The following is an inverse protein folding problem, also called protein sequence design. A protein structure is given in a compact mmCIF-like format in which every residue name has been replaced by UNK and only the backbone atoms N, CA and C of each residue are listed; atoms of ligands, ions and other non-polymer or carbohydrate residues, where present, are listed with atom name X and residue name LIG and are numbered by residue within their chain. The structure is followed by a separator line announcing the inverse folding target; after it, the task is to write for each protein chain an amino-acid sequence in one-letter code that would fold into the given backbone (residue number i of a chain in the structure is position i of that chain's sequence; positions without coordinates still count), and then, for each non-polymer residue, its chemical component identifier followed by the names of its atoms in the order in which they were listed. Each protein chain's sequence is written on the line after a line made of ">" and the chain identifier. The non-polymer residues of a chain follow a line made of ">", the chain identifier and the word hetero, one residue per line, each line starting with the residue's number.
data_IF_206921035563
#
_entry.id   IF_206921035563
#
_cell.length_a   1.000
_cell.length_b   1.000
_cell.length_c   1.000
_cell.angle_alpha   90.00
_cell.angle_beta   90.00
_cell.angle_gamma   90.00
#
_symmetry.space_group_name_H-M   'P 1'
#
loop_
_entity.id
_entity.type
_entity.pdbx_description
1 polymer ?
#
# COMPACT_ATOMS: atom_id res chain seq x y z
N UNK A 1 0.87 3.70 12.04
CA UNK A 1 1.02 4.27 10.36
C UNK A 1 1.53 3.74 9.73
N UNK A 2 2.83 4.06 9.19
CA UNK A 2 4.09 3.07 8.10
C UNK A 2 4.43 2.00 8.50
N UNK A 3 4.56 1.76 9.72
CA UNK A 3 5.33 0.26 10.23
C UNK A 3 4.23 -0.85 9.78
N UNK A 4 3.04 -0.39 10.09
CA UNK A 4 2.25 -1.71 9.52
C UNK A 4 1.92 -1.82 7.90
N UNK A 5 1.99 -0.80 7.42
CA UNK A 5 2.22 -1.00 6.24
C UNK A 5 3.38 -1.41 5.25
N UNK A 6 4.48 -1.02 5.71
CA UNK A 6 5.67 -1.68 5.34
C UNK A 6 5.40 -3.44 6.03
N UNK A 7 5.04 -4.09 6.92
CA UNK A 7 4.49 -4.89 6.95
C UNK A 7 4.36 -5.98 6.19
N UNK A 8 2.76 -5.26 5.57
CA UNK A 8 1.57 -5.78 5.10
C UNK A 8 2.30 -5.67 3.05
N UNK A 9 3.30 -4.64 3.02
CA UNK A 9 3.98 -4.80 1.47
C UNK A 9 4.96 -5.76 1.54
N UNK A 10 5.90 -6.31 2.89
CA UNK A 10 6.68 -6.99 2.63
C UNK A 10 5.97 -8.81 2.54
N UNK A 11 4.54 -8.74 3.28
CA UNK A 11 3.95 -10.06 3.16
C UNK A 11 3.73 -10.10 1.39
N UNK A 12 3.04 -8.89 1.13
CA UNK A 12 2.68 -8.76 -0.46
C UNK A 12 3.79 -9.06 -1.15
N UNK A 13 4.71 -9.03 -1.28
CA UNK A 13 5.63 -8.88 -1.81
C UNK A 13 6.30 -10.87 -2.08
N UNK A 14 6.37 -11.19 -0.79
CA UNK A 14 6.91 -12.52 0.07
C UNK A 14 6.21 -13.51 -0.92
N UNK A 15 4.30 -13.14 -0.58
CA UNK A 15 3.28 -13.93 -1.58
C UNK A 15 3.60 -13.99 -2.71
N UNK A 16 3.84 -12.89 -3.86
CA UNK A 16 4.17 -12.72 -4.89
C UNK A 16 5.68 -13.46 -5.62
N UNK A 17 6.62 -13.48 -5.01
CA UNK A 17 7.86 -14.19 -4.99
C UNK A 17 7.52 -15.25 -4.90
N UNK A 18 6.74 -16.14 -3.82
CA UNK A 18 6.39 -17.53 -4.03
C UNK A 18 5.69 -17.70 -5.16
N UNK A 19 4.54 -17.30 -5.33
CA UNK A 19 3.51 -17.34 -6.52
C UNK A 19 4.73 -17.36 -7.46
N UNK A 20 5.52 -16.68 -7.94
CA UNK A 20 6.32 -16.98 -8.99
C UNK A 20 7.36 -17.66 -9.44
N UNK A 21 7.89 -18.07 -7.95
CA UNK A 21 9.37 -18.96 -8.09
C UNK A 21 8.04 -20.43 -8.33
N UNK A 22 6.92 -20.81 -7.85
CA UNK A 22 6.25 -21.66 -8.59
C UNK A 22 5.86 -21.67 -9.63
N UNK A 23 5.07 -20.79 -10.23
CA UNK A 23 5.16 -20.70 -11.95
C UNK A 23 5.88 -20.90 -12.51
N UNK A 24 7.28 -20.65 -12.60
CA UNK A 24 8.84 -20.65 -13.00
C UNK A 24 8.92 -22.10 -12.71
N UNK A 25 8.99 -22.93 -11.64
CA UNK A 25 9.07 -24.32 -11.81
C UNK A 25 7.76 -25.05 -12.68
N UNK A 26 6.74 -24.57 -12.57
CA UNK A 26 5.90 -24.83 -13.60
C UNK A 26 5.83 -25.14 -15.02
N UNK A 27 6.48 -24.12 -15.61
CA UNK A 27 7.26 -23.48 -17.04
C UNK A 27 6.26 -22.69 -17.58
N UNK A 28 5.94 -22.04 -16.63
CA UNK A 28 4.91 -20.69 -17.20
C UNK A 28 6.42 -18.92 -17.14
N UNK A 29 6.51 -18.79 -18.08
CA UNK A 29 7.10 -17.34 -18.14
C UNK A 29 6.51 -16.22 -18.37
N UNK A 30 4.71 -16.10 -18.51
CA UNK A 30 4.30 -14.99 -18.18
C UNK A 30 4.32 -13.86 -17.48
N UNK A 31 5.31 -14.55 -16.07
CA UNK A 31 5.71 -13.83 -15.14
C UNK A 31 6.67 -12.66 -15.15
N UNK A 32 7.49 -12.81 -16.24
CA UNK A 32 9.20 -12.00 -16.49
C UNK A 32 8.01 -10.48 -17.10
N UNK A 33 7.06 -10.65 -18.22
CA UNK A 33 6.52 -9.08 -18.08
C UNK A 33 5.40 -8.46 -17.13
N UNK A 34 4.82 -9.62 -15.96
CA UNK A 34 4.14 -8.63 -15.23
C UNK A 34 5.37 -8.21 -14.25
N UNK A 35 6.59 -8.75 -13.83
CA UNK A 35 7.58 -7.89 -13.13
C UNK A 35 8.57 -6.74 -13.96
N UNK A 36 8.00 -6.86 -15.08
CA UNK A 36 8.29 -5.53 -15.57
C UNK A 36 7.65 -4.53 -15.90
N UNK A 37 6.23 -4.70 -15.67
CA UNK A 37 5.27 -3.99 -15.60
C UNK A 37 5.17 -3.20 -14.54
N UNK A 38 5.74 -4.32 -13.25
CA UNK A 38 5.33 -3.77 -11.56
C UNK A 38 6.24 -2.98 -11.19
N UNK A 39 7.36 -3.52 -11.47
CA UNK A 39 8.78 -2.84 -11.91
C UNK A 39 8.95 -1.28 -12.10
N UNK A 40 8.23 -0.86 -13.14
CA UNK A 40 7.66 0.91 -13.77
C UNK A 40 7.03 1.68 -12.55
N UNK A 41 5.91 0.59 -12.40
CA UNK A 41 5.07 1.51 -11.09
C UNK A 41 5.75 1.25 -9.96
N UNK A 42 6.75 0.75 -9.24
CA UNK A 42 7.34 0.80 -8.32
C UNK A 42 8.42 1.92 -8.20
N UNK A 43 9.33 1.77 -9.96
CA UNK A 43 10.51 2.99 -9.82
C UNK A 43 9.49 4.71 -9.79
N UNK A 44 8.46 4.60 -10.01
CA UNK A 44 7.47 5.94 -10.79
C UNK A 44 7.83 6.30 -9.23
N UNK A 45 6.47 5.66 -7.87
CA UNK A 45 6.33 5.25 -6.95
C UNK A 45 7.68 5.79 -5.83
N UNK A 46 9.03 5.05 -6.28
CA UNK A 46 10.20 5.71 -5.43
C UNK A 46 10.40 7.06 -5.92
N UNK A 47 10.07 7.60 -6.85
CA UNK A 47 9.99 8.89 -7.47
C UNK A 47 11.48 8.71 -8.30
N UNK A 48 12.38 6.78 -8.33
CA UNK A 48 13.46 6.96 -9.05
C UNK A 48 13.27 7.39 -10.66
N UNK A 49 12.60 7.02 -11.41
CA UNK A 49 12.23 7.72 -12.49
C UNK A 49 11.01 7.07 -13.25
N UNK A 50 10.49 7.46 -14.37
CA UNK A 50 9.70 7.67 -15.42
C UNK A 50 9.93 6.43 -16.53
N UNK A 51 10.17 5.37 -16.07
CA UNK A 51 10.36 3.85 -16.74
C UNK A 51 9.78 3.58 -17.92
N UNK A 52 10.34 3.32 -19.44
CA UNK A 52 9.34 3.12 -20.28
C UNK A 52 9.35 1.67 -20.62
N UNK A 53 8.67 0.96 -21.44
CA UNK A 53 9.49 -0.57 -21.87
C UNK A 53 9.79 -0.73 -23.18
N UNK A 54 10.96 -0.73 -23.02
CA UNK A 54 11.65 -0.60 -24.21
C UNK A 54 11.07 -1.92 -25.28
N UNK A 55 10.47 -2.70 -25.09
CA UNK A 55 10.41 -3.74 -25.98
C UNK A 55 8.54 -3.56 -27.00
N UNK A 56 8.36 -2.12 -26.33
CA UNK A 56 7.43 -1.76 -27.06
C UNK A 56 8.18 -0.27 -28.50
N UNK A 57 8.93 -0.50 -28.11
CA UNK A 57 9.56 0.66 -28.87
C UNK A 57 10.65 -0.50 -30.08
N UNK A 58 11.59 -1.37 -29.33
CA UNK A 58 11.98 -2.65 -30.10
C UNK A 58 11.38 -3.99 -29.43
N UNK A 59 10.75 -5.12 -30.31
CA UNK A 59 10.56 -6.18 -29.77
C UNK A 59 12.62 -6.67 -29.38
N UNK A 60 12.31 -7.38 -28.08
CA UNK A 60 13.83 -7.67 -27.63
C UNK A 60 15.09 -6.46 -28.06
N UNK A 61 14.77 -5.78 -27.07
CA UNK A 61 15.93 -4.44 -26.39
C UNK A 61 17.36 -5.21 -26.08
N UNK A 62 18.11 -5.38 -26.45
CA UNK A 62 19.39 -6.20 -25.74
C UNK A 62 19.48 -5.73 -24.32
N UNK A 63 19.95 -6.44 -23.45
CA UNK A 63 20.69 -6.17 -22.29
C UNK A 63 19.52 -5.25 -20.96
N UNK A 64 18.27 -4.64 -21.87
CA UNK A 64 17.67 -3.90 -20.83
C UNK A 64 16.59 -4.08 -20.97
N UNK A 65 15.25 -3.95 -20.17
CA UNK A 65 13.98 -3.97 -20.43
C UNK A 65 12.83 -2.44 -20.51
N UNK A 66 13.75 -2.03 -19.45
CA UNK A 66 13.30 -0.48 -18.97
C UNK A 66 13.96 0.52 -19.24
N UNK A 67 13.67 1.61 -19.51
CA UNK A 67 14.57 2.40 -19.47
C UNK A 67 13.73 4.25 -19.27
N UNK A 68 14.70 5.11 -18.57
CA UNK A 68 14.43 6.56 -18.50
C UNK A 68 15.42 7.04 -19.32
N UNK A 69 14.97 7.74 -20.54
CA UNK A 69 15.72 8.75 -21.15
C UNK A 69 16.11 10.29 -20.42
N UNK A 70 15.61 10.59 -19.42
CA UNK A 70 15.48 11.89 -19.11
C UNK A 70 16.47 11.83 -17.83
N UNK A 71 16.30 11.28 -17.04
CA UNK A 71 17.19 10.58 -15.93
C UNK A 71 18.77 9.63 -16.29
N UNK A 72 18.27 8.94 -18.09
CA UNK A 72 19.66 8.66 -18.11
C UNK A 72 19.54 7.20 -17.30
N UNK A 73 18.80 6.52 -16.58
CA UNK A 73 18.79 5.14 -16.64
C UNK A 73 18.12 4.41 -17.11
N UNK A 74 18.49 2.93 -16.91
CA UNK A 74 18.46 2.01 -17.82
C UNK A 74 17.88 0.67 -16.56
N UNK A 75 17.27 0.37 -17.01
CA UNK A 75 16.88 -1.25 -15.94
C UNK A 75 16.55 -2.74 -16.87
N UNK A 76 17.86 -3.51 -15.98
CA UNK A 76 17.03 -4.87 -16.48
C UNK A 76 16.15 -5.74 -15.30
N UNK A 77 14.96 -5.66 -15.60
CA UNK A 77 14.22 -7.02 -15.05
C UNK A 77 14.60 -8.24 -14.92
N UNK A 78 14.77 -9.32 -13.99
CA UNK A 78 14.54 -10.58 -13.94
C UNK A 78 14.26 -11.40 -12.67
N UNK A 79 13.50 -12.18 -12.51
CA UNK A 79 12.60 -13.10 -11.37
C UNK A 79 14.12 -13.45 -10.20
N UNK A 80 15.06 -13.54 -10.83
CA UNK A 80 16.38 -14.37 -10.53
C UNK A 80 17.62 -13.67 -11.43
N UNK A 81 18.48 -13.14 -10.70
CA UNK A 81 20.03 -12.07 -10.99
C UNK A 81 21.11 -12.91 -10.05
N UNK A 82 21.10 -14.35 -11.03
CA UNK A 82 22.35 -15.31 -10.86
C UNK A 82 23.49 -14.52 -11.98
N UNK A 83 24.53 -14.78 -11.23
CA UNK A 83 25.72 -14.07 -11.64
C UNK A 83 26.25 -14.39 -13.12
N UNK A 84 25.67 -15.48 -13.59
CA UNK A 84 25.70 -15.71 -15.33
C UNK A 84 24.75 -14.26 -15.97
N UNK A 85 23.79 -14.19 -15.41
CA UNK A 85 22.91 -12.79 -15.90
C UNK A 85 23.39 -11.73 -15.88
N UNK A 86 23.66 -11.30 -14.79
CA UNK A 86 24.43 -10.11 -14.35
C UNK A 86 25.21 -9.66 -15.44
N UNK A 87 26.76 -10.89 -15.08
CA UNK A 87 27.39 -11.07 -16.27
C UNK A 87 27.09 -10.48 -17.90
N UNK A 88 26.49 -11.44 -18.18
CA UNK A 88 25.63 -11.29 -19.80
C UNK A 88 25.50 -10.18 -19.75
N UNK A 89 24.41 -9.45 -18.70
CA UNK A 89 23.51 -8.17 -19.07
C UNK A 89 24.45 -7.03 -18.65
N UNK A 90 25.89 -6.99 -18.21
CA UNK A 90 26.99 -6.04 -17.99
C UNK A 90 27.69 -6.08 -19.60
N UNK A 91 27.64 -7.34 -20.02
CA UNK A 91 28.81 -7.10 -21.63
C UNK A 91 27.84 -7.10 -22.13
N UNK A 92 26.30 -7.10 -22.02
CA UNK A 92 25.70 -6.91 -23.55
C UNK A 92 25.17 -5.07 -22.98
N UNK A 93 25.94 -4.70 -22.22
CA UNK A 93 25.05 -3.07 -21.59
C UNK A 93 26.37 -2.77 -22.59
N UNK A 94 27.43 -2.94 -22.01
CA UNK A 94 28.72 -1.89 -22.37
C UNK A 94 29.00 -2.50 -24.06
N UNK A 95 28.61 -3.52 -24.74
CA UNK A 95 28.63 -4.05 -26.33
C UNK A 95 28.49 -2.69 -27.34
N UNK A 96 29.66 -1.77 -28.04
CA UNK A 96 29.40 -1.45 -28.92
C UNK A 96 29.05 -2.24 -29.95
N UNK A 97 28.06 -0.97 -31.05
CA UNK A 97 27.45 -1.27 -32.18
C UNK A 97 28.24 -0.84 -33.44
N UNK A 98 28.06 -1.43 -34.35
CA UNK A 98 28.48 -0.93 -35.45
C UNK A 98 29.34 0.20 -35.52
N UNK A 99 28.17 1.16 -35.06
CA UNK A 99 28.65 2.52 -34.91
C UNK A 99 29.68 3.23 -33.68
N UNK A 100 30.13 2.15 -32.72
CA UNK A 100 31.35 2.33 -31.71
C UNK A 100 30.22 2.79 -30.87
N UNK A 101 29.30 2.67 -30.60
CA UNK A 101 28.26 3.69 -29.30
C UNK A 101 27.77 2.26 -28.65
N UNK A 102 27.85 2.41 -27.10
CA UNK A 102 26.88 0.72 -26.42
C UNK A 102 26.05 1.87 -25.66
N UNK A 103 25.11 1.11 -24.92
CA UNK A 103 24.29 1.07 -24.05
C UNK A 103 24.63 1.94 -23.00
N UNK A 104 26.02 1.59 -22.84
CA UNK A 104 26.58 2.21 -21.08
C UNK A 104 27.45 4.20 -21.87
N UNK A 105 27.17 4.38 -22.95
CA UNK A 105 27.40 5.83 -23.08
C UNK A 105 26.00 6.51 -23.49
N UNK A 106 25.02 5.95 -23.22
CA UNK A 106 23.41 6.65 -23.22
C UNK A 106 23.21 6.65 -21.88
N UNK A 107 23.22 5.66 -21.13
CA UNK A 107 22.30 5.41 -20.03
C UNK A 107 23.53 5.53 -18.37
N UNK A 108 23.80 6.95 -17.65
CA UNK A 108 24.79 6.72 -16.83
C UNK A 108 24.53 5.74 -15.49
N UNK A 109 23.36 5.08 -15.54
CA UNK A 109 23.20 3.93 -14.49
C UNK A 109 22.29 2.80 -14.83
N UNK A 110 22.92 1.38 -14.15
CA UNK A 110 22.46 0.48 -15.27
C UNK A 110 21.83 -0.42 -13.97
N UNK A 111 20.58 -0.52 -13.51
CA UNK A 111 20.16 -1.02 -12.57
C UNK A 111 19.72 -2.60 -12.63
N UNK A 112 20.23 -3.81 -12.55
CA UNK A 112 20.03 -4.86 -12.27
C UNK A 112 18.56 -5.48 -11.34
N UNK A 113 17.69 -5.94 -11.67
CA UNK A 113 16.69 -5.89 -10.63
C UNK A 113 16.40 -7.80 -10.44
N UNK A 114 16.79 -8.17 -9.56
CA UNK A 114 16.50 -9.30 -9.05
C UNK A 114 15.21 -9.59 -8.25
N UNK A 115 13.84 -9.80 -8.83
CA UNK A 115 12.69 -9.46 -8.11
C UNK A 115 12.48 -10.69 -7.18
N UNK A 116 12.85 -12.12 -7.04
CA UNK A 116 13.00 -13.33 -5.99
C UNK A 116 14.30 -13.27 -5.44
N UNK A 117 15.42 -13.01 -6.21
CA UNK A 117 16.62 -13.56 -5.75
C UNK A 117 17.84 -12.68 -6.40
N UNK A 118 18.76 -11.97 -5.77
CA UNK A 118 20.18 -11.31 -6.26
C UNK A 118 20.93 -11.98 -5.85
N UNK A 119 21.80 -12.39 -6.77
CA UNK A 119 23.22 -12.90 -5.71
C UNK A 119 24.36 -11.55 -5.46
N UNK A 120 24.76 -11.72 -4.73
CA UNK A 120 25.99 -10.99 -4.52
C UNK A 120 26.84 -11.16 -5.60
N UNK A 121 27.92 -9.98 -5.89
CA UNK A 121 28.73 -10.08 -7.37
C UNK A 121 29.15 -8.77 -7.31
N UNK A 122 30.52 -8.97 -7.82
CA UNK A 122 31.03 -7.61 -7.91
C UNK A 122 30.68 -7.02 -9.42
N UNK A 123 30.53 -5.27 -9.24
CA UNK A 123 29.64 -4.76 -10.57
C UNK A 123 30.69 -3.49 -10.61
N UNK A 124 30.38 -3.07 -12.00
CA UNK A 124 31.00 -1.68 -12.18
C UNK A 124 30.07 -0.43 -11.41
N UNK A 125 30.46 0.69 -11.29
CA UNK A 125 30.34 1.87 -10.39
C UNK A 125 28.70 2.04 -10.86
N UNK A 126 28.96 2.48 -11.92
CA UNK A 126 27.59 2.85 -12.69
C UNK A 126 26.69 1.92 -12.70
N UNK A 127 27.02 0.59 -11.93
CA UNK A 127 25.98 -0.87 -12.07
C UNK A 127 25.70 -0.93 -10.26
N UNK A 128 24.09 -1.37 -10.61
CA UNK A 128 23.51 -1.14 -9.08
C UNK A 128 22.77 -2.93 -9.21
N UNK A 129 23.31 -3.56 -8.16
CA UNK A 129 22.64 -5.05 -7.93
C UNK A 129 21.40 -4.30 -7.54
N UNK A 130 19.94 -4.41 -7.45
CA UNK A 130 18.81 -4.17 -6.47
C UNK A 130 17.79 -5.73 -6.20
N UNK A 131 17.28 -5.59 -5.15
CA UNK A 131 16.31 -6.66 -4.76
C UNK A 131 15.38 -5.96 -4.03
N UNK A 132 14.43 -6.48 -3.45
CA UNK A 132 13.12 -6.21 -2.87
C UNK A 132 12.78 -5.77 -1.88
N UNK A 133 14.42 -5.86 -1.09
CA UNK A 133 14.73 -5.31 0.07
C UNK A 133 15.41 -3.86 0.24
N UNK A 134 16.06 -3.75 -0.88
CA UNK A 134 16.36 -2.32 -1.35
C UNK A 134 15.41 -1.53 -1.66
N UNK A 135 14.33 -2.03 -2.21
CA UNK A 135 13.06 -0.84 -2.45
C UNK A 135 12.45 -0.64 -1.20
N UNK A 136 12.33 -1.80 -0.17
CA UNK A 136 11.72 -1.78 1.06
C UNK A 136 12.31 -0.60 1.83
N UNK A 137 13.69 -0.33 1.96
CA UNK A 137 14.78 0.56 2.71
C UNK A 137 14.60 2.12 1.81
N UNK A 138 14.33 1.97 0.71
CA UNK A 138 14.16 3.24 0.28
C UNK A 138 12.44 3.85 0.87
N UNK A 139 11.88 2.71 0.84
CA UNK A 139 10.66 3.36 1.24
C UNK A 139 10.73 3.43 2.98
N UNK A 140 11.20 3.02 3.43
CA UNK A 140 11.52 3.24 4.95
C UNK A 140 11.79 4.43 5.18
N UNK A 141 13.35 4.56 4.65
CA UNK A 141 13.79 6.02 4.38
C UNK A 141 13.07 7.52 4.26
N UNK A 142 12.21 7.34 3.52
CA UNK A 142 11.33 8.24 2.80
C UNK A 142 10.15 8.57 3.31
N UNK A 143 9.83 7.33 4.58
CA UNK A 143 8.49 7.62 5.04
C UNK A 143 7.56 8.31 4.90
N UNK A 144 7.73 8.05 3.17
CA UNK A 144 5.76 8.40 2.60
C UNK A 144 4.44 7.56 2.28
N UNK A 145 4.02 7.91 3.14
CA UNK A 145 2.94 6.77 2.87
C UNK A 145 1.93 6.65 2.27
N UNK A 146 2.02 7.78 0.94
CA UNK A 146 1.29 7.85 -0.26
C UNK A 146 2.06 6.61 -1.27
N UNK A 147 3.32 6.89 -1.11
CA UNK A 147 4.57 6.33 -2.03
C UNK A 147 4.00 4.42 -1.28
N UNK A 148 3.85 4.01 -0.31
CA UNK A 148 4.04 2.83 0.15
C UNK A 148 2.51 2.05 -0.46
N UNK A 149 1.13 3.37 -0.35
CA UNK A 149 0.47 2.82 -0.76
C UNK A 149 0.30 2.63 -2.05
N UNK A 150 1.16 3.05 -3.30
CA UNK A 150 1.18 3.33 -4.57
C UNK A 150 1.38 1.74 -5.03
N UNK A 151 2.37 1.74 -3.71
CA UNK A 151 3.36 0.69 -4.59
C UNK A 151 2.48 -1.10 -4.26
N UNK A 152 1.76 -0.87 -3.31
CA UNK A 152 0.46 -1.93 -2.81
C UNK A 152 -0.31 -2.06 -3.49
N UNK A 153 -0.89 -0.70 -4.26
CA UNK A 153 -1.53 -0.82 -5.35
C UNK A 153 -1.29 -1.39 -6.61
N UNK A 154 0.12 -0.90 -6.92
CA UNK A 154 0.65 -1.49 -8.20
C UNK A 154 0.70 -2.87 -8.19
N UNK A 155 1.09 -3.87 -6.78
CA UNK A 155 1.19 -5.19 -6.64
C UNK A 155 -0.54 -5.83 -7.16
N UNK A 156 -1.10 -5.44 -6.72
CA UNK A 156 -2.84 -5.77 -6.30
C UNK A 156 -3.29 -5.40 -7.84
N UNK A 157 -2.83 -4.77 -8.44
CA UNK A 157 -3.36 -4.06 -9.87
C UNK A 157 -2.95 -5.44 -10.87
N UNK A 158 -2.03 -6.24 -10.66
CA UNK A 158 -1.09 -7.35 -11.75
C UNK A 158 -1.43 -8.56 -11.24
N UNK A 159 -2.65 -8.75 -10.58
CA UNK A 159 -2.92 -10.31 -10.34
C UNK A 159 -4.47 -10.46 -9.53
N UNK A 160 -5.27 -11.49 -9.78
CA UNK A 160 -6.83 -11.76 -9.29
C UNK A 160 -6.42 -11.96 -7.95
N UNK A 161 -5.71 -11.21 -7.05
CA UNK A 161 -4.84 -11.42 -5.76
C UNK A 161 -6.23 -11.36 -4.52
N UNK A 162 -7.29 -11.07 -4.91
CA UNK A 162 -9.07 -10.75 -3.70
C UNK A 162 -8.69 -12.64 -3.38
N UNK A 163 -8.17 -13.88 -4.00
CA UNK A 163 -8.50 -14.64 -3.53
C UNK A 163 -7.19 -15.19 -2.36
N UNK A 164 -6.09 -14.35 -1.99
CA UNK A 164 -4.90 -14.51 -1.20
C UNK A 164 -4.89 -14.13 -0.80
N UNK A 165 -5.65 -13.29 0.67
CA UNK A 165 -6.04 -12.49 0.91
C UNK A 165 -4.32 -12.07 2.35
N UNK A 166 -3.54 -11.66 2.15
CA UNK A 166 -2.12 -11.93 3.02
C UNK A 166 -1.98 -10.91 4.02
N UNK A 167 -2.76 -10.22 4.71
CA UNK A 167 -3.24 -8.60 5.55
C UNK A 167 -3.44 -9.94 6.94
N UNK A 168 -2.84 -9.24 8.08
CA UNK A 168 -2.77 -9.82 9.23
C UNK A 168 -4.27 -9.27 10.12
N UNK A 169 -4.91 -10.45 10.82
CA UNK A 169 -6.09 -9.27 11.24
C UNK A 169 -5.35 -8.59 12.25
N UNK A 170 -4.37 -8.57 13.03
CA UNK A 170 -3.78 -7.22 13.81
C UNK A 170 -3.36 -6.12 13.18
N UNK A 171 -2.72 -6.03 11.58
CA UNK A 171 -2.58 -5.22 11.09
C UNK A 171 -3.43 -4.40 10.68
N UNK A 172 -4.30 -5.29 10.20
CA UNK A 172 -5.65 -5.02 9.72
C UNK A 172 -6.55 -3.88 10.95
N UNK A 173 -6.41 -4.74 11.82
CA UNK A 173 -6.87 -3.24 12.94
C UNK A 173 -6.36 -2.51 13.56
N UNK A 174 -5.01 -1.77 13.63
CA UNK A 174 -4.36 -1.74 13.82
C UNK A 174 -4.41 -0.32 12.81
N UNK A 175 -4.77 -0.13 11.51
CA UNK A 175 -5.20 0.81 10.75
C UNK A 175 -6.72 0.91 10.81
N UNK A 176 -7.62 -0.07 11.08
CA UNK A 176 -8.65 0.69 11.48
C UNK A 176 -9.23 1.24 12.47
N UNK A 177 -8.23 1.24 13.89
CA UNK A 177 -7.80 1.84 14.84
C UNK A 177 -7.14 3.39 14.99
N UNK A 178 -5.99 3.72 14.46
CA UNK A 178 -5.79 4.70 13.47
C UNK A 178 -6.86 5.95 12.87
N UNK A 179 -7.61 5.15 11.47
CA UNK A 179 -8.90 5.71 11.23
C UNK A 179 -10.05 6.19 12.37
N UNK A 180 -10.10 5.67 13.58
CA UNK A 180 -11.25 5.60 14.64
C UNK A 180 -10.24 6.51 15.21
N UNK A 181 -8.96 6.42 15.55
CA UNK A 181 -8.14 7.78 16.51
C UNK A 181 -8.44 9.35 15.68
N UNK A 182 -9.08 9.52 14.45
CA UNK A 182 -9.08 10.90 14.23
C UNK A 182 -9.74 11.83 14.53
N UNK A 183 -10.19 12.89 14.32
CA UNK A 183 -10.97 14.20 14.78
C UNK A 183 -12.76 13.56 14.71
N UNK A 184 -13.03 12.38 14.02
CA UNK A 184 -14.43 12.57 13.72
C UNK A 184 -15.00 11.94 14.67
N UNK A 185 -14.34 10.94 15.87
CA UNK A 185 -14.52 10.38 16.85
C UNK A 185 -13.95 11.28 18.22
N UNK A 186 -12.80 11.71 18.23
CA UNK A 186 -11.76 12.25 18.99
C UNK A 186 -12.67 13.63 19.84
N UNK A 187 -13.32 14.42 18.61
CA UNK A 187 -14.25 15.41 19.45
C UNK A 187 -15.84 15.61 19.75
N UNK A 188 -15.81 16.06 20.88
CA UNK A 188 -16.95 16.23 21.13
C UNK A 188 -18.09 16.93 20.34
N UNK A 189 -19.42 16.60 19.93
CA UNK A 189 -20.08 17.62 19.56
C UNK A 189 -19.80 18.85 19.39
N UNK A 190 -19.54 19.80 20.85
CA UNK A 190 -19.48 21.26 21.41
C UNK A 190 -18.46 21.64 21.00
N UNK A 191 -17.54 20.35 20.20
CA UNK A 191 -15.99 21.10 19.47
C UNK A 191 -15.76 20.61 18.46
N UNK A 192 -16.98 20.31 17.74
CA UNK A 192 -16.96 19.54 16.55
C UNK A 192 -16.97 20.85 15.26
N UNK A 193 -16.07 21.04 14.81
CA UNK A 193 -15.39 22.01 13.95
C UNK A 193 -16.24 21.75 12.51
N UNK A 194 -16.76 20.69 12.24
CA UNK A 194 -17.65 20.58 10.79
C UNK A 194 -18.78 19.39 10.83
N UNK A 195 -19.67 19.62 10.80
CA UNK A 195 -20.26 18.03 10.98
C UNK A 195 -20.57 17.25 9.30
N UNK A 196 -20.17 17.77 8.43
CA UNK A 196 -19.53 17.16 6.92
C UNK A 196 -18.90 16.42 7.48
N UNK A 197 -17.13 17.19 7.65
CA UNK A 197 -16.38 16.05 7.66
C UNK A 197 -15.84 14.77 8.77
N UNK A 198 -17.05 15.31 9.82
CA UNK A 198 -17.26 13.96 10.72
C UNK A 198 -17.84 12.92 10.18
N UNK A 199 -18.96 13.64 9.35
CA UNK A 199 -19.86 12.61 8.31
C UNK A 199 -18.99 11.49 7.56
N UNK A 200 -18.37 12.26 6.73
CA UNK A 200 -17.18 11.43 5.61
C UNK A 200 -16.50 10.92 6.88
N UNK A 201 -16.13 11.16 7.98
CA UNK A 201 -14.91 10.41 8.48
C UNK A 201 -15.80 8.90 8.83
N UNK A 202 -16.99 8.67 9.49
CA UNK A 202 -17.95 7.83 9.44
C UNK A 202 -18.09 7.29 8.13
N UNK A 203 -18.17 7.73 7.25
CA UNK A 203 -17.86 6.97 5.99
C UNK A 203 -16.62 6.17 5.78
N UNK A 204 -15.49 7.03 5.70
CA UNK A 204 -14.54 6.25 5.73
C UNK A 204 -14.16 5.21 6.58
N UNK A 205 -14.47 5.29 7.74
CA UNK A 205 -14.20 3.82 8.99
C UNK A 205 -15.50 3.12 8.54
N UNK A 206 -16.81 3.28 8.10
CA UNK A 206 -17.60 1.72 7.63
C UNK A 206 -17.38 1.48 6.43
N UNK A 207 -16.75 2.04 5.49
CA UNK A 207 -15.73 1.69 4.01
C UNK A 207 -14.81 0.78 4.16
N UNK A 208 -13.72 0.73 5.47
CA UNK A 208 -12.29 0.26 5.63
C UNK A 208 -13.12 -0.55 6.29
N UNK A 209 -13.89 -1.01 7.57
CA UNK A 209 -13.98 -2.20 7.85
C UNK A 209 -15.18 -3.22 7.33
N UNK A 210 -15.97 -2.55 6.22
CA UNK A 210 -16.93 -3.51 4.88
C UNK A 210 -16.37 -3.71 4.50
N UNK A 211 -14.99 -3.21 3.38
CA UNK A 211 -14.88 -3.54 2.46
C UNK A 211 -12.95 -3.52 2.25
N UNK A 212 -12.78 -3.05 3.25
CA UNK A 212 -11.19 -2.78 3.10
C UNK A 212 -10.72 -2.09 2.05
N UNK A 213 -11.61 -0.90 1.98
CA UNK A 213 -11.12 0.30 1.00
C UNK A 213 -11.46 1.85 1.78
N UNK A 214 -10.40 2.36 1.15
CA UNK A 214 -10.86 4.16 1.69
C UNK A 214 -11.05 4.55 -0.31
N UNK A 215 -11.29 5.41 -0.69
CA UNK A 215 -11.55 5.99 -2.22
C UNK A 215 -10.93 5.06 -3.23
N UNK A 216 -11.69 3.69 -3.24
CA UNK A 216 -10.96 2.68 -3.83
C UNK A 216 -9.83 2.24 -3.70
N UNK A 217 -8.35 2.45 -2.40
CA UNK A 217 -7.46 2.03 -2.08
C UNK A 217 -7.84 1.39 -1.17
N UNK A 218 -7.06 -0.06 -0.95
CA UNK A 218 -7.16 -1.01 -0.21
C UNK A 218 -6.67 -0.86 0.83
N UNK A 219 -6.47 -0.72 2.31
CA UNK A 219 -6.12 0.37 3.42
C UNK A 219 -6.65 -0.93 4.60
N UNK A 220 -7.11 -2.24 4.41
CA UNK A 220 -7.27 -2.99 5.44
C UNK A 220 -8.31 -4.71 4.70
N UNK A 221 -7.97 -5.47 5.37
CA UNK A 221 -9.16 -6.70 4.91
C UNK A 221 -10.19 -6.38 5.03
N UNK A 222 -11.26 -6.57 4.60
CA UNK A 222 -12.48 -6.47 5.00
C UNK A 222 -13.05 -7.56 6.31
N UNK A 223 -14.10 -7.12 6.73
CA UNK A 223 -14.51 -7.53 8.09
C UNK A 223 -14.50 -8.97 8.00
N UNK A 224 -15.46 -9.61 6.62
CA UNK A 224 -15.45 -11.05 6.16
C UNK A 224 -14.05 -11.80 6.16
N UNK A 225 -13.37 -11.47 5.97
CA UNK A 225 -11.73 -12.24 5.79
C UNK A 225 -11.15 -12.14 6.98
N UNK A 226 -11.56 -11.37 8.18
CA UNK A 226 -11.31 -11.19 9.56
C UNK A 226 -11.12 -12.80 10.53
N UNK A 227 -10.15 -13.27 10.48
CA UNK A 227 -10.19 -14.84 11.48
C UNK A 227 -10.71 -15.06 12.52
N UNK A 228 -10.14 -13.41 13.49
CA UNK A 228 -10.39 -13.74 15.11
C UNK A 228 -12.12 -13.07 15.01
N UNK A 229 -12.44 -14.00 15.61
CA UNK A 229 -14.17 -13.81 16.21
C UNK A 229 -14.25 -11.96 16.99
N UNK A 230 -13.51 -11.92 17.94
CA UNK A 230 -13.07 -10.63 19.50
C UNK A 230 -13.14 -9.26 18.05
N UNK A 231 -12.25 -9.91 17.29
CA UNK A 231 -11.99 -8.06 16.57
C UNK A 231 -13.23 -8.50 15.32
N UNK A 232 -14.06 -9.32 14.86
CA UNK A 232 -15.32 -9.27 14.46
C UNK A 232 -16.30 -8.62 15.13
N UNK A 233 -16.70 -9.13 15.93
CA UNK A 233 -17.46 -8.51 16.97
C UNK A 233 -17.52 -7.35 18.09
N UNK A 234 -16.18 -6.81 17.72
CA UNK A 234 -16.11 -5.34 17.89
C UNK A 234 -15.77 -4.15 16.59
N UNK A 235 -15.43 -4.71 15.61
CA UNK A 235 -15.64 -3.90 14.34
C UNK A 235 -17.08 -3.99 13.73
N UNK A 236 -18.11 -5.03 14.33
CA UNK A 236 -20.09 -5.04 14.20
C UNK A 236 -20.16 -3.97 14.84
N UNK A 237 -19.55 -3.74 16.35
CA UNK A 237 -20.02 -3.11 16.95
C UNK A 237 -20.09 -1.18 16.43
N UNK A 238 -18.70 -1.16 16.28
CA UNK A 238 -18.35 0.40 15.59
C UNK A 238 -19.43 0.76 14.69
N UNK A 239 -19.45 -0.50 13.82
CA UNK A 239 -20.50 0.17 12.20
C UNK A 239 -22.26 0.17 12.71
N UNK A 240 -22.11 -0.18 14.01
CA UNK A 240 -23.48 -0.32 14.30
C UNK A 240 -23.65 1.29 15.56
N UNK A 241 -22.44 1.43 15.92
CA UNK A 241 -22.76 2.62 16.93
C UNK A 241 -22.70 3.72 15.73
N UNK A 242 -21.77 3.56 14.77
CA UNK A 242 -21.68 4.80 13.72
C UNK A 242 -23.38 4.87 12.94
N UNK A 243 -23.82 3.99 12.85
CA UNK A 243 -25.45 4.02 11.95
C UNK A 243 -26.37 4.51 13.06
N UNK A 244 -25.85 4.30 14.36
CA UNK A 244 -26.81 5.18 15.18
C UNK A 244 -26.58 6.64 15.22
N UNK A 245 -25.21 7.09 15.34
CA UNK A 245 -24.63 8.60 15.44
C UNK A 245 -25.93 8.94 13.93
N UNK A 246 -25.30 8.50 12.68
CA UNK A 246 -25.89 9.00 11.76
C UNK A 246 -27.12 9.12 11.44
N UNK A 247 -27.89 8.26 12.16
CA UNK A 247 -29.29 8.18 12.29
C UNK A 247 -29.80 9.37 12.97
N UNK A 248 -29.24 9.61 13.82
CA UNK A 248 -29.45 10.72 14.70
C UNK A 248 -29.83 11.97 14.10
N UNK A 249 -28.27 12.05 13.52
CA UNK A 249 -27.68 13.39 12.69
C UNK A 249 -28.53 13.55 11.26
N UNK A 250 -29.22 12.43 10.63
CA UNK A 250 -30.13 12.15 9.13
C UNK A 250 -31.73 12.63 9.59
N UNK A 251 -32.02 12.19 11.25
CA UNK A 251 -33.33 13.01 12.02
C UNK A 251 -33.11 14.43 11.97
N UNK A 252 -32.51 14.92 12.50
CA UNK A 252 -31.78 16.53 12.97
C UNK A 252 -31.62 17.05 11.95
N UNK A 253 -31.77 16.47 10.34
CA UNK A 253 -31.39 17.44 9.04
C UNK A 253 -32.99 18.03 8.89
N UNK A 254 -32.81 19.58 8.25
CA UNK A 254 -34.19 20.60 8.18
C UNK A 254 -33.84 20.70 6.66
N UNK A 255 -34.79 20.01 5.59
CA UNK A 255 -35.21 20.63 4.46
C UNK A 255 -33.97 19.62 3.74
N UNK A 256 -34.02 19.32 2.25
CA UNK A 256 -32.59 19.64 1.03
C UNK A 256 -31.04 20.50 1.10
N UNK A 257 -31.20 21.44 2.09
CA UNK A 257 -29.97 22.61 2.72
C UNK A 257 -29.45 21.38 3.75
N UNK A 258 -27.80 21.21 3.81
CA UNK A 258 -26.89 20.96 4.80
C UNK A 258 -27.43 21.67 5.80
N UNK A 259 -28.22 22.26 6.36
CA UNK A 259 -28.30 22.38 7.62
C UNK A 259 -29.04 21.63 8.60
N UNK A 260 -28.62 21.28 9.98
CA UNK A 260 -28.64 20.20 10.69
C UNK A 260 -28.90 21.12 12.25
N UNK A 261 -29.96 20.61 12.87
CA UNK A 261 -30.66 21.35 13.97
C UNK A 261 -30.21 20.10 15.06
N UNK A 262 -29.05 19.62 15.64
CA UNK A 262 -29.18 18.35 16.57
C UNK A 262 -29.72 18.74 18.25
N UNK A 263 -30.69 18.50 18.68
CA UNK A 263 -30.88 18.56 19.99
C UNK A 263 -29.92 18.84 21.52
N UNK A 264 -29.55 19.26 22.27
CA UNK A 264 -28.69 19.36 22.95
C UNK A 264 -28.85 17.94 23.73
N UNK A 265 -29.92 16.92 23.87
CA UNK A 265 -30.07 15.33 24.44
C UNK A 265 -29.57 14.38 23.08
N UNK A 266 -29.88 15.02 22.17
CA UNK A 266 -29.22 13.93 20.82
C UNK A 266 -27.39 14.25 20.60
N UNK A 267 -26.75 15.73 20.97
CA UNK A 267 -25.49 16.10 20.59
C UNK A 267 -25.04 14.93 22.04
N UNK A 268 -25.65 15.00 23.21
CA UNK A 268 -25.24 14.06 24.48
C UNK A 268 -25.39 12.68 24.35
N UNK A 269 -26.17 12.15 23.37
CA UNK A 269 -26.34 10.84 22.95
C UNK A 269 -25.18 10.40 22.21
N UNK A 270 -24.77 11.45 21.04
CA UNK A 270 -23.63 11.09 20.07
C UNK A 270 -22.36 11.37 20.84
N UNK A 271 -22.26 11.69 21.67
CA UNK A 271 -20.84 11.77 22.85
C UNK A 271 -20.80 10.58 23.67
N UNK A 272 -21.82 10.34 23.79
CA UNK A 272 -21.68 8.63 24.68
C UNK A 272 -21.36 7.83 23.68
N UNK A 273 -21.85 7.71 22.61
CA UNK A 273 -21.48 7.10 21.36
C UNK A 273 -20.17 6.64 20.92
N UNK A 274 -19.57 8.30 21.06
CA UNK A 274 -18.02 8.66 20.20
C UNK A 274 -17.30 7.98 21.63
N UNK A 275 -17.56 8.09 23.33
CA UNK A 275 -17.13 7.94 23.80
C UNK A 275 -16.80 5.97 24.05
N UNK A 276 -17.88 5.33 23.63
CA UNK A 276 -18.07 4.29 23.66
C UNK A 276 -17.19 3.15 22.97
N UNK A 277 -17.45 3.73 21.48
CA UNK A 277 -16.23 3.52 20.40
C UNK A 277 -15.24 3.89 20.85
N UNK A 278 -14.13 5.24 21.61
CA UNK A 278 -13.08 4.92 21.60
C UNK A 278 -12.66 4.14 23.36
N UNK A 279 -13.33 3.82 24.27
CA UNK A 279 -13.34 2.96 25.62
C UNK A 279 -13.30 1.42 24.50
N UNK A 280 -13.73 1.21 23.63
CA UNK A 280 -13.65 -0.19 23.53
C UNK A 280 -12.56 -0.23 22.35
N UNK A 281 -12.32 0.67 21.37
CA UNK A 281 -11.31 0.83 20.71
C UNK A 281 -9.98 0.42 21.28
N UNK A 282 -9.78 1.39 22.36
CA UNK A 282 -8.34 1.27 23.68
C UNK A 282 -8.22 0.03 24.31
N UNK A 283 -9.71 -1.04 24.29
CA UNK A 283 -9.53 -2.55 24.85
C UNK A 283 -9.23 -3.32 23.71
N UNK A 284 -10.09 -3.25 22.98
CA UNK A 284 -9.41 -4.09 21.62
C UNK A 284 -7.73 -3.81 21.21
N UNK A 285 -7.80 -2.60 21.09
CA UNK A 285 -6.24 -2.36 21.17
C UNK A 285 -5.03 -2.95 22.36
N UNK A 286 -5.82 -2.91 23.22
CA UNK A 286 -5.05 -3.74 24.59
C UNK A 286 -4.62 -5.29 24.68
N UNK A 287 -5.74 -5.40 24.30
CA UNK A 287 -5.69 -6.95 24.03
C UNK A 287 -5.06 -8.03 22.64
N UNK A 288 -5.13 -6.87 21.93
CA UNK A 288 -4.32 -7.00 20.70
C UNK A 288 -2.53 -6.67 20.51
N UNK A 289 -2.11 -6.37 21.53
CA UNK A 289 -0.78 -5.81 21.90
C UNK A 289 -0.05 -4.77 20.90
N UNK A 290 -1.21 -3.94 20.66
CA UNK A 290 -1.49 -2.60 19.50
C UNK A 290 -1.27 -1.52 20.34
N UNK A 291 -0.36 -1.07 20.53
CA UNK A 291 0.24 0.23 21.69
C UNK A 291 -0.63 1.71 21.22
N UNK A 292 -1.72 1.76 21.43
CA UNK A 292 -2.91 2.76 20.93
C UNK A 292 -3.66 3.16 21.87
N UNK A 293 -4.12 4.22 22.89
CA UNK A 293 -5.11 5.15 23.61
C UNK A 293 -5.87 5.72 22.73
N UNK A 294 -7.38 5.55 22.82
CA UNK A 294 -8.40 6.59 22.02
C UNK A 294 -8.70 6.83 23.06
N UNK A 295 -8.89 8.26 23.44
CA UNK A 295 -9.79 9.38 24.10
C UNK A 295 -10.49 10.05 23.15
N UNK A 296 -11.70 10.88 24.16
CA UNK A 296 -12.52 11.71 23.47
C UNK A 296 -11.99 12.88 24.17
N UNK A 297 -12.00 13.84 23.57
CA UNK A 297 -11.20 15.40 24.00
C UNK A 297 -11.86 15.73 24.83
N UNK A 298 -12.11 16.77 25.66
CA UNK A 298 -12.62 17.84 25.89
C UNK A 298 -12.01 19.01 25.57
N UNK A 299 -11.79 20.12 24.70
CA UNK A 299 -11.22 21.13 24.22
C UNK A 299 -11.68 22.51 25.67
#
# INVERSE_FOLDING_TARGET
>A
MIDPLIRNLQADIALLQLYIAQRQKTGFHDMERMVEALTIFIFRALRMGELKNLNQIKANFPAIDLADNQKMIAVQVTTNASPAKINKTIKAFEKKNELGVSLKDKYSALYIFGFCKTSKHSVPSYCKLIDTSYLIGELCDKADEDMIQDILDAIRRHQDYTSLHPWDDKDSLEIILDLINRNAIKHRMICEGSLSDMVIGFKEINEVIGKGTIQRKQRSKSIADFKDQNMVIFLRGVTDDLSHIQAIINKSRVSNDDFVYISHEDMARIDQLKIKIANDSSKIAKLNNIKMEINVINL
#
